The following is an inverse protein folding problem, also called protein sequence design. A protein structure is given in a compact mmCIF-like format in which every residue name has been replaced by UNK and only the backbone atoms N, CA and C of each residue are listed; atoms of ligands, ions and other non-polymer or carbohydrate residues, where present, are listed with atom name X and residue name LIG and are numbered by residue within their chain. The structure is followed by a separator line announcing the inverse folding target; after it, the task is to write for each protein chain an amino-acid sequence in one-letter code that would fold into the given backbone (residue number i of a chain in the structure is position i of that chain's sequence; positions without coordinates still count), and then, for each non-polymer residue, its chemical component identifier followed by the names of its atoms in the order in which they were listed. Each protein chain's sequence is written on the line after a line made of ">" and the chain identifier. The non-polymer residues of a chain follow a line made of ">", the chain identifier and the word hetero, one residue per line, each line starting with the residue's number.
data_IF_188528919228
#
_entry.id   IF_188528919228
#
_cell.length_a   1.000
_cell.length_b   1.000
_cell.length_c   1.000
_cell.angle_alpha   90.00
_cell.angle_beta   90.00
_cell.angle_gamma   90.00
#
_symmetry.space_group_name_H-M   'P 1'
#
loop_
_entity.id
_entity.type
_entity.pdbx_description
1 polymer ?
#
# COMPACT_ATOMS: atom_id res chain seq x y z
N UNK A 1 33.27 25.02 1.54
CA UNK A 1 32.78 24.16 0.59
C UNK A 1 31.36 23.60 0.71
N UNK A 2 30.12 24.47 0.13
CA UNK A 2 28.84 23.85 0.91
C UNK A 2 28.20 22.87 0.03
N UNK A 3 28.40 21.84 0.55
CA UNK A 3 27.38 20.53 -0.07
C UNK A 3 26.58 20.69 -0.33
N UNK A 4 25.38 21.45 -1.77
CA UNK A 4 24.59 21.22 -1.90
C UNK A 4 23.43 20.28 -2.13
N UNK A 5 23.26 19.43 -0.91
CA UNK A 5 22.56 18.09 -1.47
C UNK A 5 21.10 18.06 -2.10
N UNK A 6 21.45 18.23 -3.33
CA UNK A 6 20.08 17.88 -4.05
C UNK A 6 19.08 17.17 -3.60
N UNK A 7 18.35 17.61 -3.31
CA UNK A 7 16.60 16.92 -2.66
C UNK A 7 16.09 16.38 -3.94
N UNK A 8 15.55 15.85 -4.53
CA UNK A 8 14.73 15.94 -5.47
C UNK A 8 13.59 16.42 -4.75
N UNK A 9 12.80 17.45 -5.58
CA UNK A 9 11.49 17.41 -5.08
C UNK A 9 10.12 16.83 -5.12
N UNK A 10 9.29 17.17 -4.01
CA UNK A 10 7.97 16.19 -3.73
C UNK A 10 7.69 16.14 -5.21
N UNK A 11 7.26 16.59 -6.14
CA UNK A 11 6.88 16.54 -7.99
C UNK A 11 7.95 15.33 -8.86
N UNK A 12 8.98 15.71 -8.16
CA UNK A 12 10.28 14.56 -8.95
C UNK A 12 10.18 13.51 -8.46
N UNK A 13 9.80 13.19 -6.93
CA UNK A 13 9.47 11.97 -6.28
C UNK A 13 8.39 11.18 -6.48
N UNK A 14 7.51 12.14 -7.14
CA UNK A 14 6.11 11.70 -7.33
C UNK A 14 6.14 11.00 -8.79
N UNK A 15 6.99 11.56 -9.54
CA UNK A 15 6.98 11.63 -11.24
C UNK A 15 7.43 9.94 -11.07
N UNK A 16 8.60 9.84 -10.71
CA UNK A 16 9.73 8.19 -10.27
C UNK A 16 9.02 7.69 -9.79
N UNK A 17 7.92 7.68 -8.57
CA UNK A 17 7.19 6.61 -8.28
C UNK A 17 6.12 6.25 -8.92
N UNK A 18 5.70 6.87 -10.09
CA UNK A 18 4.38 6.96 -11.19
C UNK A 18 5.27 6.02 -12.35
N UNK A 19 6.74 6.14 -13.15
CA UNK A 19 7.23 5.91 -13.75
C UNK A 19 7.66 4.44 -13.50
N UNK A 20 8.47 4.53 -11.80
CA UNK A 20 8.42 2.91 -12.00
C UNK A 20 7.24 1.83 -11.35
N UNK A 21 6.14 2.35 -10.83
CA UNK A 21 5.15 1.78 -10.71
C UNK A 21 4.21 1.32 -12.10
N UNK A 22 5.17 2.50 -12.84
CA UNK A 22 4.11 1.74 -14.30
C UNK A 22 5.07 0.69 -15.35
N UNK A 23 6.43 0.88 -15.03
CA UNK A 23 7.18 -0.18 -15.36
C UNK A 23 6.98 -1.35 -14.93
N UNK A 24 6.55 -1.76 -13.41
CA UNK A 24 6.46 -2.90 -12.89
C UNK A 24 5.37 -3.38 -13.51
N UNK A 25 4.36 -2.84 -13.72
CA UNK A 25 2.76 -3.38 -14.19
C UNK A 25 2.61 -3.53 -15.93
N UNK A 26 3.82 -2.65 -16.23
CA UNK A 26 4.04 -3.61 -18.13
C UNK A 26 4.86 -4.54 -17.98
N UNK A 27 6.29 -4.57 -16.94
CA UNK A 27 6.97 -5.48 -17.91
C UNK A 27 7.38 -6.52 -16.04
N UNK A 28 6.62 -6.44 -15.29
CA UNK A 28 6.77 -7.19 -14.10
C UNK A 28 6.67 -8.61 -14.01
N UNK A 29 5.91 -8.62 -14.94
CA UNK A 29 5.38 -9.92 -14.97
C UNK A 29 6.42 -11.12 -15.75
N UNK A 30 6.52 -12.44 -15.10
CA UNK A 30 7.24 -13.00 -15.06
C UNK A 30 7.39 -13.96 -16.25
N UNK A 31 7.48 -13.46 -17.45
CA UNK A 31 7.36 -13.85 -18.63
C UNK A 31 8.77 -14.11 -19.19
N UNK A 32 8.92 -15.61 -20.14
CA UNK A 32 10.60 -15.74 -19.68
C UNK A 32 11.41 -14.74 -20.83
N UNK A 33 10.46 -14.03 -21.87
CA UNK A 33 11.79 -13.01 -22.33
C UNK A 33 11.84 -11.52 -21.52
N UNK A 34 10.69 -11.37 -20.62
CA UNK A 34 11.05 -10.15 -19.70
C UNK A 34 11.96 -9.98 -18.08
N UNK A 35 12.14 -11.46 -18.15
CA UNK A 35 12.26 -12.28 -16.72
C UNK A 35 13.16 -10.93 -15.55
N UNK A 36 13.88 -10.94 -16.36
CA UNK A 36 15.60 -10.13 -15.74
C UNK A 36 14.74 -8.66 -15.45
N UNK A 37 14.41 -8.29 -16.65
CA UNK A 37 13.65 -6.63 -16.45
C UNK A 37 12.57 -6.56 -15.07
N UNK A 38 11.84 -7.40 -15.68
CA UNK A 38 10.64 -7.52 -14.44
C UNK A 38 11.09 -7.70 -13.33
N UNK A 39 12.42 -8.57 -13.04
CA UNK A 39 12.29 -8.68 -11.66
C UNK A 39 13.51 -7.50 -10.98
N UNK A 40 13.66 -6.51 -11.96
CA UNK A 40 14.37 -5.46 -11.02
C UNK A 40 13.66 -4.45 -11.16
N UNK A 41 12.25 -4.15 -12.05
CA UNK A 41 11.54 -3.39 -12.23
C UNK A 41 10.35 -3.52 -10.46
N UNK A 42 10.31 -4.69 -10.37
CA UNK A 42 9.74 -5.31 -9.05
C UNK A 42 10.03 -4.96 -7.62
N UNK A 43 11.77 -5.52 -7.76
CA UNK A 43 12.35 -5.15 -6.64
C UNK A 43 12.44 -3.21 -6.06
N UNK A 44 12.62 -2.81 -7.61
CA UNK A 44 12.43 -1.09 -6.92
C UNK A 44 10.98 -1.18 -6.57
N UNK A 45 9.91 -0.85 -7.44
CA UNK A 45 8.56 -1.01 -6.61
C UNK A 45 8.71 -1.12 -5.48
N UNK A 46 8.90 -2.72 -4.82
CA UNK A 46 8.78 -3.00 -3.32
C UNK A 46 10.05 -2.09 -2.54
N UNK A 47 10.79 -1.41 -2.98
CA UNK A 47 11.96 -0.66 -1.99
C UNK A 47 11.14 0.65 -2.08
N UNK A 48 10.45 1.33 -3.23
CA UNK A 48 9.71 2.54 -2.84
C UNK A 48 8.57 2.42 -2.05
N UNK A 49 7.64 1.18 -2.16
CA UNK A 49 5.93 1.10 -1.55
C UNK A 49 6.46 0.87 0.21
N UNK A 50 8.03 0.76 0.34
CA UNK A 50 7.87 -0.33 1.63
C UNK A 50 7.53 0.64 2.72
N UNK A 51 8.05 2.13 2.72
CA UNK A 51 7.37 3.03 3.31
C UNK A 51 5.96 3.16 3.62
N UNK A 52 5.35 3.21 2.65
CA UNK A 52 4.18 3.94 2.51
C UNK A 52 2.99 2.42 2.78
N UNK A 53 3.51 1.47 2.56
CA UNK A 53 2.68 0.57 2.55
C UNK A 53 2.85 -0.01 4.75
N UNK A 54 3.63 0.66 5.49
CA UNK A 54 3.63 0.63 6.83
C UNK A 54 3.36 2.33 7.43
N UNK A 55 3.31 2.83 6.37
CA UNK A 55 2.46 4.13 6.89
C UNK A 55 0.68 3.90 7.16
N UNK A 56 0.44 3.50 5.96
CA UNK A 56 -0.84 2.72 5.89
C UNK A 56 -1.57 1.88 7.08
N UNK A 57 -0.44 0.42 7.04
CA UNK A 57 -0.62 -0.18 7.99
C UNK A 57 -0.93 0.65 9.50
N UNK A 58 -0.32 1.22 9.71
CA UNK A 58 0.16 2.41 11.02
C UNK A 58 -1.63 3.20 10.80
N UNK A 59 -1.82 4.05 10.17
CA UNK A 59 -2.89 5.05 9.98
C UNK A 59 -4.35 4.89 9.54
N UNK A 60 -4.07 4.03 8.64
CA UNK A 60 -5.50 3.70 8.46
C UNK A 60 -6.48 3.11 9.56
N UNK A 61 -6.06 2.17 10.75
CA UNK A 61 -6.89 2.07 11.71
C UNK A 61 -7.61 2.69 11.97
N UNK A 62 -6.25 4.08 12.89
CA UNK A 62 -7.05 5.83 13.13
C UNK A 62 -7.89 6.16 12.52
N UNK A 63 -7.88 6.31 10.85
CA UNK A 63 -9.47 7.03 10.88
C UNK A 63 -10.40 6.05 10.21
N UNK A 64 -10.59 4.95 10.98
CA UNK A 64 -11.54 3.41 10.99
C UNK A 64 -12.70 3.65 12.22
N UNK A 65 -13.70 2.71 11.81
CA UNK A 65 -14.79 2.97 13.24
C UNK A 65 -13.67 1.57 14.28
N UNK A 66 -12.75 0.69 13.47
CA UNK A 66 -12.48 -0.18 14.79
C UNK A 66 -11.23 0.12 15.02
N UNK A 67 -11.03 1.74 15.95
CA UNK A 67 -9.76 2.07 16.75
C UNK A 67 -9.27 0.93 18.14
N UNK A 68 -10.53 0.40 18.90
CA UNK A 68 -9.89 -0.24 20.00
C UNK A 68 -9.65 -1.38 19.66
N UNK A 69 -9.31 -2.07 18.28
CA UNK A 69 -8.68 -3.09 17.68
C UNK A 69 -7.71 -3.27 16.97
N UNK A 70 -7.34 -1.77 17.47
CA UNK A 70 -5.88 -1.32 16.78
C UNK A 70 -4.72 -2.15 16.63
N UNK A 71 -4.30 -2.73 17.50
CA UNK A 71 -2.67 -3.61 17.71
C UNK A 71 -3.34 -5.06 17.35
N UNK A 72 -4.56 -5.49 17.42
CA UNK A 72 -4.79 -7.04 16.86
C UNK A 72 -5.02 -7.05 15.31
N UNK A 73 -5.95 -6.01 14.77
CA UNK A 73 -5.66 -5.69 13.28
C UNK A 73 -4.05 -5.33 12.83
N UNK A 74 -3.60 -4.75 13.36
CA UNK A 74 -2.48 -4.50 12.57
C UNK A 74 -1.14 -5.84 12.60
N UNK A 75 -1.61 -6.62 13.90
CA UNK A 75 -1.17 -8.07 13.95
C UNK A 75 -1.43 -8.87 13.02
N UNK A 76 -2.54 -8.85 12.53
CA UNK A 76 -3.50 -9.66 11.56
C UNK A 76 -2.50 -9.60 10.28
N UNK A 77 -3.07 -8.00 10.07
CA UNK A 77 -2.55 -7.78 8.80
C UNK A 77 -1.34 -8.09 8.53
N UNK A 78 -0.63 -7.51 8.90
CA UNK A 78 0.87 -8.13 9.02
C UNK A 78 1.29 -9.60 8.55
N UNK A 79 0.62 -10.03 9.27
CA UNK A 79 0.96 -11.62 9.40
C UNK A 79 0.46 -12.47 7.96
N UNK A 80 -0.70 -11.66 7.92
CA UNK A 80 -0.99 -12.54 6.54
C UNK A 80 -0.93 -11.66 5.14
N UNK A 81 -0.49 -10.99 5.29
CA UNK A 81 0.16 -9.56 4.30
C UNK A 81 1.38 -9.85 3.90
N UNK A 82 2.31 -10.93 4.86
CA UNK A 82 3.50 -11.20 4.46
C UNK A 82 3.37 -12.31 3.82
N UNK A 83 2.30 -13.34 3.85
CA UNK A 83 2.09 -14.56 2.48
C UNK A 83 2.43 -14.45 1.10
N UNK A 84 2.26 -13.34 0.83
CA UNK A 84 2.12 -12.89 -0.74
C UNK A 84 3.43 -12.62 -1.12
N UNK A 85 3.60 -12.56 -2.36
CA UNK A 85 5.04 -12.82 -3.22
C UNK A 85 5.62 -11.04 -2.85
N UNK A 86 4.39 -9.95 -2.73
CA UNK A 86 4.97 -8.74 -2.49
C UNK A 86 4.03 -8.73 -1.22
N UNK A 87 5.73 -8.50 -0.36
CA UNK A 87 4.64 -8.17 1.22
C UNK A 87 3.64 -6.82 1.52
N UNK A 88 4.36 -5.84 0.35
CA UNK A 88 4.07 -4.24 0.29
C UNK A 88 2.61 -4.08 0.27
N UNK A 89 2.59 -4.73 -0.73
CA UNK A 89 1.03 -4.98 -1.77
C UNK A 89 0.05 -6.15 -0.43
N UNK A 90 0.76 -7.06 -0.59
CA UNK A 90 0.07 -8.16 0.73
C UNK A 90 -0.75 -7.38 1.94
N UNK A 91 -0.22 -6.21 2.72
CA UNK A 91 -0.13 -5.66 3.99
C UNK A 91 -0.80 -4.81 3.89
N UNK A 92 -0.77 -3.81 2.90
CA UNK A 92 -1.84 -2.73 2.29
C UNK A 92 -3.13 -3.20 2.14
N UNK A 93 -3.11 -4.85 1.33
CA UNK A 93 -4.50 -5.66 1.04
C UNK A 93 -5.11 -5.97 2.61
N UNK A 94 -4.11 -6.47 3.36
CA UNK A 94 -4.92 -7.26 4.21
C UNK A 94 -5.28 -6.11 5.84
N UNK A 95 -4.77 -4.85 5.94
CA UNK A 95 -5.21 -3.63 6.83
C UNK A 95 -6.60 -3.40 6.11
N UNK A 96 -6.80 -3.25 4.65
CA UNK A 96 -8.60 -2.92 4.36
C UNK A 96 -9.37 -3.92 4.56
N UNK A 97 -8.78 -5.17 4.43
CA UNK A 97 -9.22 -6.46 4.06
C UNK A 97 -9.79 -6.62 5.77
N UNK A 98 -9.31 -6.59 7.46
CA UNK A 98 -9.02 -7.24 8.34
C UNK A 98 -10.16 -5.69 8.82
N UNK A 99 -10.25 -4.12 8.50
CA UNK A 99 -10.76 -3.25 8.93
C UNK A 99 -12.67 -3.20 8.31
N UNK A 100 -12.46 -3.70 6.74
CA UNK A 100 -13.64 -3.91 6.26
C UNK A 100 -14.70 -4.89 6.29
N UNK A 101 -13.67 -5.92 7.25
CA UNK A 101 -13.91 -7.62 7.69
C UNK A 101 -14.75 -7.96 6.26
N UNK A 102 -13.68 -8.10 5.32
CA UNK A 102 -14.14 -8.57 4.03
C UNK A 102 -13.02 -9.75 3.96
N UNK A 103 -12.91 -11.23 3.32
CA UNK A 103 -12.07 -12.13 2.47
C UNK A 103 -11.88 -12.01 1.11
N UNK A 104 -10.45 -11.87 1.41
CA UNK A 104 -9.45 -11.51 -0.05
C UNK A 104 -8.75 -13.27 -0.53
N UNK A 105 -8.44 -12.82 -1.79
CA UNK A 105 -7.66 -14.11 -1.81
C UNK A 105 -8.26 -15.35 -2.65
N UNK A 106 -7.74 -16.40 -2.32
CA UNK A 106 -8.50 -17.13 -2.57
C UNK A 106 -8.31 -17.85 -4.66
N UNK A 107 -8.75 -18.60 -5.24
CA UNK A 107 -8.59 -19.20 -6.38
C UNK A 107 -9.64 -18.05 -7.24
N UNK A 108 -8.99 -17.66 -8.29
CA UNK A 108 -9.38 -16.44 -9.12
C UNK A 108 -9.33 -16.74 -10.61
N UNK A 109 -10.00 -16.86 -11.81
CA UNK A 109 -9.61 -16.83 -13.06
C UNK A 109 -9.54 -15.84 -13.79
N UNK A 110 -8.19 -15.73 -13.88
CA UNK A 110 -7.41 -14.74 -15.06
C UNK A 110 -7.31 -15.20 -16.64
N UNK A 111 -7.93 -14.80 -17.62
CA UNK A 111 -8.19 -15.03 -18.59
C UNK A 111 -8.66 -16.70 -18.61
N UNK A 112 -8.13 -17.51 -19.25
CA UNK A 112 -7.65 -19.06 -19.17
C UNK A 112 -6.67 -19.48 -17.61
N UNK A 113 -6.07 -19.00 -16.83
CA UNK A 113 -5.62 -19.26 -16.38
C UNK A 113 -6.17 -19.27 -14.94
N UNK A 114 -5.88 -20.68 -13.51
CA UNK A 114 -6.55 -20.13 -12.59
C UNK A 114 -5.26 -19.92 -11.61
N UNK A 115 -5.48 -18.54 -10.89
CA UNK A 115 -4.43 -18.06 -9.96
C UNK A 115 -4.90 -18.22 -8.48
N UNK A 116 -3.94 -19.12 -8.34
CA UNK A 116 -4.28 -19.08 -6.30
C UNK A 116 -3.66 -17.99 -5.86
N UNK A 117 -4.03 -17.44 -4.98
CA UNK A 117 -3.32 -16.12 -4.07
C UNK A 117 -3.80 -16.83 -2.54
N UNK A 118 -2.59 -16.49 -1.48
CA UNK A 118 -2.78 -16.60 -0.21
C UNK A 118 -4.09 -15.79 0.01
N UNK A 119 -4.91 -16.64 1.16
CA UNK A 119 -6.22 -16.30 1.62
C UNK A 119 -5.88 -14.89 3.33
N UNK A 120 -6.44 -14.21 2.98
CA UNK A 120 -6.41 -12.88 3.69
C UNK A 120 -7.60 -12.92 4.31
N UNK A 121 -7.84 -12.89 5.76
CA UNK A 121 -9.02 -12.73 6.24
C UNK A 121 -9.99 -13.63 6.30
N UNK A 122 -9.69 -15.09 6.83
CA UNK A 122 -10.24 -16.01 6.29
C UNK A 122 -11.63 -16.19 6.68
N UNK A 123 -11.65 -15.02 7.97
CA UNK A 123 -12.79 -15.21 8.64
C UNK A 123 -14.06 -13.88 8.36
N UNK A 124 -13.65 -13.53 7.38
CA UNK A 124 -14.01 -12.20 6.97
C UNK A 124 -15.21 -12.85 5.98
N UNK A 125 -16.49 -11.80 5.61
CA UNK A 125 -17.34 -12.32 4.90
C UNK A 125 -16.64 -12.22 2.76
N UNK A 126 -17.80 -12.35 1.93
CA UNK A 126 -17.80 -11.46 0.95
C UNK A 126 -17.78 -10.60 0.73
N UNK A 127 -16.74 -9.86 -0.35
CA UNK A 127 -16.76 -8.50 -0.42
C UNK A 127 -18.50 -8.13 -1.34
N UNK A 128 -19.22 -6.91 -0.64
CA UNK A 128 -20.36 -6.62 -1.39
C UNK A 128 -20.16 -5.08 -1.87
N UNK A 129 -21.46 -4.27 -2.40
CA UNK A 129 -21.25 -3.08 -2.38
C UNK A 129 -20.99 -2.25 -1.80
N UNK A 130 -21.86 -2.45 -0.29
CA UNK A 130 -21.36 -1.80 0.57
C UNK A 130 -20.26 -1.87 1.81
N UNK A 131 -19.17 -3.16 1.28
CA UNK A 131 -17.89 -2.87 1.86
C UNK A 131 -16.88 -2.26 0.75
N UNK A 132 -17.13 -2.21 -0.58
CA UNK A 132 -16.39 -1.56 -1.42
C UNK A 132 -16.58 -0.15 -1.44
N UNK A 133 -17.79 0.65 -0.88
CA UNK A 133 -18.02 1.78 -0.38
C UNK A 133 -17.34 2.16 0.75
N UNK A 134 -17.67 1.54 1.75
CA UNK A 134 -16.59 1.25 2.87
C UNK A 134 -15.04 1.54 3.06
N UNK A 135 -14.84 0.92 2.24
CA UNK A 135 -13.04 0.99 1.54
C UNK A 135 -12.64 2.74 0.66
N UNK A 136 -13.95 3.09 -0.12
CA UNK A 136 -13.71 4.32 -0.51
C UNK A 136 -13.32 5.42 0.54
N UNK A 137 -14.66 5.44 1.31
CA UNK A 137 -14.65 6.04 2.39
C UNK A 137 -13.57 6.18 3.20
N UNK A 138 -12.63 4.58 3.77
CA UNK A 138 -11.92 4.92 3.90
C UNK A 138 -10.31 5.23 3.66
N UNK A 139 -10.00 5.28 2.29
CA UNK A 139 -8.81 5.61 1.29
C UNK A 139 -9.27 7.16 1.21
N UNK A 140 -10.11 7.63 1.43
CA UNK A 140 -10.67 9.42 1.33
C UNK A 140 -10.36 9.65 2.82
N UNK A 141 -10.69 9.49 3.70
CA UNK A 141 -10.64 9.98 5.30
C UNK A 141 -8.71 9.34 5.46
N UNK A 142 -8.01 8.42 4.90
CA UNK A 142 -6.48 8.17 4.93
C UNK A 142 -5.84 9.60 4.15
N UNK A 143 -5.97 9.87 2.81
CA UNK A 143 -5.60 11.13 2.28
C UNK A 143 -6.03 12.59 2.84
N UNK A 144 -7.01 12.93 3.42
CA UNK A 144 -6.99 13.74 4.57
C UNK A 144 -6.59 13.88 5.45
N UNK A 145 -6.34 12.86 6.41
CA UNK A 145 -5.62 12.58 7.44
C UNK A 145 -4.10 12.93 6.97
N UNK A 146 -3.76 12.16 5.85
CA UNK A 146 -2.23 12.54 5.43
C UNK A 146 -1.77 13.91 4.52
N UNK A 147 -3.13 14.75 3.95
CA UNK A 147 -2.37 16.41 3.71
C UNK A 147 -2.57 17.09 4.95
N UNK A 148 -2.63 16.91 5.91
CA UNK A 148 -3.29 17.64 7.73
C UNK A 148 -1.65 17.12 7.86
N UNK A 149 -1.30 15.60 8.12
CA UNK A 149 -0.05 15.91 8.54
C UNK A 149 1.23 16.62 7.76
N UNK A 150 0.95 16.21 6.75
CA UNK A 150 2.19 17.16 5.72
C UNK A 150 1.89 18.86 5.75
N UNK A 151 0.77 19.68 5.90
CA UNK A 151 0.86 20.97 5.97
C UNK A 151 1.41 21.17 7.31
N UNK A 152 0.96 20.13 8.21
CA UNK A 152 1.20 20.89 10.30
C UNK A 152 2.74 20.58 9.97
N UNK A 153 3.60 19.75 9.15
CA UNK A 153 5.30 19.21 9.65
C UNK A 153 5.70 20.36 8.23
N UNK A 154 5.07 21.01 7.65
CA UNK A 154 5.49 22.08 6.39
C UNK A 154 5.37 23.34 7.34
N UNK A 155 4.65 23.35 8.11
CA UNK A 155 4.07 24.79 9.01
C UNK A 155 5.36 25.10 9.97
N UNK A 156 5.67 23.47 10.47
CA UNK A 156 6.69 23.49 11.57
C UNK A 156 8.05 23.75 11.06
N UNK A 157 8.34 23.08 10.08
CA UNK A 157 9.84 22.97 9.92
C UNK A 157 9.98 24.51 8.98
N UNK A 158 8.90 25.43 8.19
CA UNK A 158 8.87 26.72 8.17
C UNK A 158 8.65 28.02 8.82
N UNK A 159 8.51 27.00 10.16
CA UNK A 159 8.55 28.20 11.80
C UNK A 159 9.81 28.35 12.06
N UNK A 160 10.31 26.83 12.05
CA UNK A 160 11.62 26.64 12.70
C UNK A 160 13.14 27.49 11.52
N UNK A 161 12.65 27.34 10.09
CA UNK A 161 13.92 28.31 9.91
C UNK A 161 14.00 30.21 9.44
N UNK A 162 12.72 30.27 10.17
CA UNK A 162 12.25 32.03 9.93
C UNK A 162 12.82 32.24 11.39
#
# INVERSE_FOLDING_TARGET
>A
MKYSIFLPGPLSLGFSYKAISTLDSMIGYRYDYFRYLGFFSAKVEDIFTFVPSRLVLITLPLVSSKVNEYGSIIKKSYLDGKKYDSPNAGISEAIFAYISDIKLGGKSKYKNEIIEKPIINETGDNCTEEKIKLICQLILRLQFLWIIIFALIFFIIFSLIK
#
